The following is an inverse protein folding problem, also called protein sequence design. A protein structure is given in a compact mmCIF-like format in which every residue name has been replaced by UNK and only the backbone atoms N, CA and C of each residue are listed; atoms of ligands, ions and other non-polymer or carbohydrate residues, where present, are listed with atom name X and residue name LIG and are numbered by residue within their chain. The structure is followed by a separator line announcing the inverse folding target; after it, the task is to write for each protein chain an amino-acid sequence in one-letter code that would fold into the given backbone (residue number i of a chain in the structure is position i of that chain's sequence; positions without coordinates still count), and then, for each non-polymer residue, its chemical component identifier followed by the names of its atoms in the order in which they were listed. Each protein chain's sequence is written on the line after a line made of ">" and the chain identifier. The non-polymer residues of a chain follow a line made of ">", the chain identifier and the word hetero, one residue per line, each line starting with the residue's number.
data_IF_299360635921
#
_entry.id   IF_299360635921
#
_cell.length_a   1.000
_cell.length_b   1.000
_cell.length_c   1.000
_cell.angle_alpha   90.00
_cell.angle_beta   90.00
_cell.angle_gamma   90.00
#
_symmetry.space_group_name_H-M   'P 1'
#
loop_
_entity.id
_entity.type
_entity.pdbx_description
1 polymer ?
#
# COMPACT_ATOMS: atom_id res chain seq x y z
N UNK A 1 -3.55 -13.00 -21.87
CA UNK A 1 -3.92 -13.84 -20.48
C UNK A 1 -3.69 -12.57 -19.39
N UNK A 2 -3.94 -12.01 -18.79
CA UNK A 2 -3.54 -10.92 -18.29
C UNK A 2 -2.86 -11.39 -17.03
N UNK A 3 -1.80 -11.21 -16.73
CA UNK A 3 -0.59 -11.05 -16.24
C UNK A 3 -0.46 -10.18 -14.76
N UNK A 4 -1.53 -11.11 -14.32
CA UNK A 4 -1.71 -10.36 -12.90
C UNK A 4 -0.45 -10.83 -11.78
N UNK A 5 0.16 -9.60 -11.47
CA UNK A 5 1.51 -9.29 -10.49
C UNK A 5 0.80 -10.05 -9.13
N UNK A 6 1.70 -10.78 -8.56
CA UNK A 6 1.02 -10.99 -7.03
C UNK A 6 1.53 -10.10 -6.24
N UNK A 7 0.57 -9.85 -5.05
CA UNK A 7 0.66 -9.02 -3.97
C UNK A 7 1.70 -9.63 -3.25
N UNK A 8 2.38 -8.56 -2.45
CA UNK A 8 3.54 -8.78 -1.36
C UNK A 8 2.86 -10.17 0.00
N UNK A 9 1.85 -9.60 0.35
CA UNK A 9 1.48 -10.17 1.21
C UNK A 9 0.99 -11.85 0.96
N UNK A 10 0.87 -11.97 -0.75
CA UNK A 10 0.08 -13.21 -1.20
C UNK A 10 1.52 -14.18 -1.08
N UNK A 11 2.56 -13.21 -1.51
CA UNK A 11 3.98 -14.14 -1.60
C UNK A 11 5.06 -14.44 -0.55
N UNK A 12 4.34 -13.58 0.40
CA UNK A 12 5.42 -13.68 1.49
C UNK A 12 4.38 -14.71 2.44
N UNK A 13 3.45 -15.73 2.23
CA UNK A 13 2.81 -16.44 2.71
C UNK A 13 2.77 -17.90 1.90
N UNK A 14 3.86 -17.36 0.39
CA UNK A 14 4.07 -18.76 -0.03
C UNK A 14 4.89 -20.31 0.44
N UNK A 15 4.37 -20.76 0.26
CA UNK A 15 5.42 -22.67 0.12
C UNK A 15 6.43 -22.39 -0.49
N UNK A 16 7.81 -23.60 -0.52
CA UNK A 16 8.56 -23.69 -1.63
C UNK A 16 7.66 -24.02 -3.12
N UNK A 17 7.04 -25.49 -2.69
CA UNK A 17 6.21 -25.91 -3.71
C UNK A 17 5.48 -24.12 -4.62
N UNK A 18 5.09 -23.34 -3.77
CA UNK A 18 4.24 -21.93 -4.70
C UNK A 18 5.44 -21.07 -5.10
N UNK A 19 6.38 -21.27 -4.67
CA UNK A 19 7.76 -20.77 -5.30
C UNK A 19 7.95 -21.19 -6.39
N UNK A 20 8.47 -22.51 -6.18
CA UNK A 20 8.67 -23.61 -7.63
C UNK A 20 7.43 -23.23 -8.86
N UNK A 21 5.81 -23.36 -8.30
CA UNK A 21 5.29 -23.27 -9.72
C UNK A 21 5.14 -22.15 -9.88
N UNK A 22 5.06 -20.93 -9.25
CA UNK A 22 5.35 -19.50 -9.47
C UNK A 22 6.58 -19.05 -10.67
N UNK A 23 8.04 -19.47 -10.27
CA UNK A 23 8.70 -19.52 -11.50
C UNK A 23 8.98 -20.00 -12.59
N UNK A 24 8.23 -21.34 -12.32
CA UNK A 24 7.58 -22.46 -13.45
C UNK A 24 6.51 -21.82 -14.58
N UNK A 25 5.72 -20.98 -14.04
CA UNK A 25 4.58 -20.60 -15.08
C UNK A 25 4.87 -19.37 -15.08
N UNK A 26 6.65 -18.36 -14.78
CA UNK A 26 6.87 -17.14 -15.08
C UNK A 26 8.60 -17.60 -15.85
N UNK A 27 8.59 -18.86 -16.32
CA UNK A 27 10.12 -19.63 -16.71
C UNK A 27 10.93 -18.26 -17.65
N UNK A 28 9.99 -18.37 -18.58
CA UNK A 28 10.23 -17.39 -20.10
C UNK A 28 10.39 -16.27 -20.19
N UNK A 29 9.36 -16.03 -18.85
CA UNK A 29 9.82 -14.18 -18.70
C UNK A 29 11.02 -13.38 -17.37
N UNK A 30 11.33 -14.51 -16.55
CA UNK A 30 12.67 -14.15 -15.97
C UNK A 30 13.50 -15.10 -17.03
N UNK A 31 13.57 -15.36 -17.88
CA UNK A 31 14.87 -16.21 -18.81
C UNK A 31 15.41 -17.30 -17.66
N UNK A 32 14.50 -18.09 -16.86
CA UNK A 32 15.01 -19.32 -16.19
C UNK A 32 15.16 -20.58 -16.85
N UNK A 33 15.84 -21.31 -16.57
CA UNK A 33 16.14 -23.17 -17.24
C UNK A 33 15.64 -23.49 -15.21
N UNK A 34 15.48 -24.97 -15.87
CA UNK A 34 15.05 -26.31 -14.75
C UNK A 34 15.70 -26.23 -13.71
N UNK A 35 16.96 -26.20 -13.64
CA UNK A 35 18.08 -26.38 -13.02
C UNK A 35 17.92 -25.46 -11.80
N UNK A 36 18.18 -23.63 -12.44
CA UNK A 36 17.76 -22.64 -12.04
C UNK A 36 16.43 -22.70 -10.59
N UNK A 37 15.24 -23.22 -11.02
CA UNK A 37 14.47 -23.43 -10.57
C UNK A 37 14.47 -24.16 -9.15
N UNK A 38 15.04 -25.27 -9.47
CA UNK A 38 15.00 -26.51 -8.60
C UNK A 38 15.89 -25.82 -7.51
N UNK A 39 17.03 -24.92 -7.75
CA UNK A 39 17.78 -24.67 -6.57
C UNK A 39 17.40 -23.72 -5.02
N UNK A 40 15.58 -23.18 -5.65
CA UNK A 40 14.92 -22.44 -5.10
C UNK A 40 14.52 -23.81 -4.30
N UNK A 41 13.94 -25.09 -4.82
CA UNK A 41 13.61 -25.81 -3.93
C UNK A 41 14.58 -26.45 -3.03
N UNK A 42 15.66 -26.74 -3.43
CA UNK A 42 16.77 -27.45 -3.32
C UNK A 42 17.73 -26.37 -1.71
N UNK A 43 17.24 -25.48 -2.06
CA UNK A 43 17.58 -24.31 -1.05
C UNK A 43 16.74 -24.21 0.12
N UNK A 44 15.53 -24.77 -0.17
CA UNK A 44 14.13 -24.41 0.84
C UNK A 44 13.82 -23.03 0.70
N UNK A 45 13.91 -22.35 -0.25
CA UNK A 45 12.93 -20.83 -0.34
C UNK A 45 11.98 -20.97 -0.58
N UNK A 46 11.19 -20.53 0.84
CA UNK A 46 9.56 -19.98 1.07
C UNK A 46 9.27 -19.14 0.58
N UNK A 47 8.15 -18.42 0.50
CA UNK A 47 7.98 -16.99 -0.10
C UNK A 47 8.01 -15.86 1.29
N UNK A 48 8.43 -15.95 2.47
CA UNK A 48 9.67 -15.13 2.98
C UNK A 48 10.95 -15.19 2.99
N UNK A 49 11.38 -16.24 2.78
CA UNK A 49 13.38 -15.89 1.88
C UNK A 49 13.08 -15.62 0.38
N UNK A 50 12.32 -16.05 -0.08
CA UNK A 50 12.07 -15.32 -1.88
C UNK A 50 12.00 -13.79 -1.38
N UNK A 51 11.15 -12.89 -1.23
CA UNK A 51 11.35 -11.87 -0.76
C UNK A 51 12.03 -10.96 -0.46
N UNK A 52 13.45 -11.66 -0.02
CA UNK A 52 14.48 -11.19 0.84
C UNK A 52 16.33 -11.42 0.16
N UNK A 53 15.58 -12.14 -1.02
CA UNK A 53 16.76 -12.19 -2.13
C UNK A 53 17.54 -10.77 -2.91
N UNK A 54 18.92 -10.71 -2.70
CA UNK A 54 19.00 -9.89 -3.74
C UNK A 54 20.07 -10.18 -4.62
N UNK A 55 19.88 -9.71 -5.52
CA UNK A 55 21.23 -10.04 -7.38
C UNK A 55 22.13 -10.74 -6.41
N UNK A 56 22.79 -10.41 -6.04
CA UNK A 56 23.97 -11.15 -5.10
C UNK A 56 23.35 -12.76 -4.90
N UNK A 57 22.51 -12.64 -3.96
CA UNK A 57 21.96 -13.78 -3.45
C UNK A 57 21.81 -14.63 -4.62
N UNK A 58 20.99 -14.45 -5.61
CA UNK A 58 20.85 -14.96 -6.91
C UNK A 58 22.11 -15.59 -7.60
N UNK A 59 23.42 -14.91 -7.53
CA UNK A 59 24.30 -14.86 -7.78
C UNK A 59 24.95 -15.97 -7.53
N UNK A 60 25.09 -15.83 -5.89
CA UNK A 60 26.10 -16.71 -5.41
C UNK A 60 25.21 -18.07 -5.30
N UNK A 61 24.04 -18.29 -5.41
CA UNK A 61 23.16 -19.69 -5.42
C UNK A 61 23.42 -19.84 -7.08
N UNK A 62 23.82 -19.20 -7.97
CA UNK A 62 24.65 -19.60 -9.30
C UNK A 62 23.29 -19.00 -10.08
N UNK A 63 22.32 -18.91 -10.05
CA UNK A 63 22.08 -18.34 -11.32
C UNK A 63 22.70 -17.51 -12.37
N UNK A 64 22.29 -17.28 -13.09
CA UNK A 64 23.12 -16.76 -14.89
C UNK A 64 22.48 -15.57 -14.15
N UNK A 65 23.52 -14.10 -14.60
CA UNK A 65 23.32 -12.52 -14.26
C UNK A 65 21.83 -12.00 -14.76
N UNK A 66 21.97 -11.83 -15.85
CA UNK A 66 20.51 -12.03 -16.98
C UNK A 66 19.21 -12.14 -16.23
N UNK A 67 19.08 -13.52 -15.77
CA UNK A 67 17.77 -14.26 -14.64
C UNK A 67 17.70 -13.75 -13.36
N UNK A 68 19.41 -13.26 -12.37
CA UNK A 68 19.72 -12.98 -11.09
C UNK A 68 18.74 -11.30 -11.26
N UNK A 69 19.40 -10.40 -12.27
CA UNK A 69 19.07 -9.06 -12.56
C UNK A 69 17.68 -9.40 -12.72
N UNK A 70 16.45 -10.16 -13.43
CA UNK A 70 15.47 -9.69 -13.81
C UNK A 70 14.54 -10.11 -12.90
N UNK A 71 15.00 -10.89 -11.61
CA UNK A 71 14.15 -11.75 -10.49
C UNK A 71 14.62 -10.66 -9.51
N UNK A 72 15.63 -10.13 -9.29
CA UNK A 72 15.74 -9.26 -8.30
C UNK A 72 14.89 -7.85 -8.32
N UNK A 73 14.97 -7.60 -9.65
CA UNK A 73 13.90 -6.23 -9.80
C UNK A 73 12.69 -6.43 -9.65
N UNK A 74 12.13 -7.69 -9.90
CA UNK A 74 10.90 -8.39 -9.68
C UNK A 74 10.41 -8.34 -7.92
N UNK A 75 11.43 -9.14 -7.30
CA UNK A 75 11.61 -8.77 -6.23
C UNK A 75 11.43 -7.36 -5.58
N UNK A 76 12.29 -6.61 -6.09
CA UNK A 76 12.22 -4.92 -5.58
C UNK A 76 10.59 -4.69 -5.50
N UNK A 77 9.92 -4.75 -7.05
CA UNK A 77 8.01 -4.31 -7.20
C UNK A 77 7.90 -4.94 -6.23
N UNK A 78 7.85 -6.16 -5.69
CA UNK A 78 6.72 -6.87 -5.07
C UNK A 78 6.69 -6.28 -3.22
N UNK A 79 8.58 -5.77 -2.90
CA UNK A 79 8.96 -5.18 -1.54
C UNK A 79 8.36 -3.64 -1.86
N UNK A 80 7.72 -2.98 -2.94
CA UNK A 80 7.50 -1.62 -2.90
C UNK A 80 6.04 -1.35 -2.67
N UNK A 81 5.37 -2.90 -3.12
CA UNK A 81 3.66 -2.79 -2.72
C UNK A 81 3.49 -2.60 -0.95
N UNK A 82 4.53 -3.66 -0.62
CA UNK A 82 4.30 -3.11 1.07
C UNK A 82 4.61 -1.70 1.42
N UNK A 83 5.35 -1.18 0.70
CA UNK A 83 5.84 0.34 0.93
C UNK A 83 4.59 1.07 -0.03
N UNK A 84 3.35 0.94 -0.07
CA UNK A 84 2.44 1.33 -0.58
C UNK A 84 2.59 2.34 0.67
N UNK A 85 2.73 3.65 0.69
CA UNK A 85 2.80 4.81 1.63
C UNK A 85 2.09 5.11 2.75
N UNK A 86 2.36 4.78 4.00
CA UNK A 86 1.59 4.81 4.76
C UNK A 86 1.65 6.51 5.05
N UNK A 87 0.99 7.41 4.53
CA UNK A 87 0.96 8.63 4.69
C UNK A 87 1.07 8.82 6.02
N UNK A 88 1.59 9.82 6.75
CA UNK A 88 0.96 10.71 7.90
C UNK A 88 0.05 11.33 7.17
N UNK A 89 -1.56 11.40 8.26
CA UNK A 89 -2.64 11.97 7.91
C UNK A 89 -2.33 13.51 8.18
N UNK A 90 -1.55 14.32 9.02
CA UNK A 90 -0.83 15.39 9.21
C UNK A 90 -0.40 15.95 7.63
N UNK A 91 -0.16 15.52 6.77
CA UNK A 91 0.60 15.51 5.29
C UNK A 91 -0.36 15.86 4.41
N UNK A 92 -1.19 14.67 4.51
CA UNK A 92 -2.58 14.77 3.02
C UNK A 92 -3.84 15.74 4.03
N UNK A 93 -3.78 16.19 5.28
CA UNK A 93 -4.33 17.60 5.38
C UNK A 93 -4.11 18.74 5.20
N UNK A 94 -2.20 18.70 5.11
CA UNK A 94 -1.72 19.92 4.94
C UNK A 94 -2.30 20.46 3.52
N UNK A 95 -1.87 19.34 2.65
CA UNK A 95 -1.88 19.63 1.12
C UNK A 95 -3.38 20.06 0.70
N UNK A 96 -4.37 19.35 1.37
CA UNK A 96 -5.92 19.31 0.99
C UNK A 96 -6.46 20.65 1.24
N UNK A 97 -5.83 21.31 2.48
CA UNK A 97 -6.46 22.53 3.34
C UNK A 97 -5.14 22.99 3.94
N UNK A 98 -4.50 23.90 3.82
CA UNK A 98 -3.42 24.14 3.60
C UNK A 98 -3.97 25.82 5.25
N UNK A 99 -5.30 26.44 5.54
CA UNK A 99 -5.62 27.22 6.65
C UNK A 99 -6.31 26.69 7.05
N UNK A 100 -6.58 25.03 7.29
CA UNK A 100 -7.51 24.59 8.46
C UNK A 100 -6.46 23.41 9.25
N UNK A 101 -5.66 23.09 9.03
CA UNK A 101 -4.52 22.16 9.45
C UNK A 101 -3.82 22.36 10.60
N UNK A 102 -3.97 23.93 10.96
CA UNK A 102 -3.56 24.58 12.11
C UNK A 102 -4.99 24.14 13.13
N UNK A 103 -5.98 24.17 12.84
CA UNK A 103 -7.38 23.89 14.46
C UNK A 103 -7.09 22.22 14.27
N UNK A 104 -6.75 21.50 13.64
CA UNK A 104 -6.61 20.06 13.56
C UNK A 104 -5.43 19.66 14.31
N UNK A 105 -4.42 20.43 14.35
CA UNK A 105 -3.42 20.40 15.46
C UNK A 105 -3.86 19.94 17.12
N UNK A 106 -4.50 21.15 16.99
CA UNK A 106 -4.86 21.54 18.56
C UNK A 106 -5.71 20.67 19.37
N UNK A 107 -6.39 19.99 18.31
CA UNK A 107 -8.00 18.57 19.13
C UNK A 107 -7.09 17.46 18.89
N UNK A 108 -6.55 17.41 17.84
CA UNK A 108 -5.80 15.53 17.77
C UNK A 108 -5.01 14.86 18.15
N UNK A 109 -4.34 14.76 18.79
CA UNK A 109 -2.73 13.89 19.05
C UNK A 109 -2.69 12.75 18.07
N UNK A 110 -3.20 12.10 17.27
CA UNK A 110 -3.03 11.30 16.06
C UNK A 110 -2.04 10.96 15.12
N UNK A 111 -1.04 10.77 15.39
CA UNK A 111 0.47 10.41 14.84
C UNK A 111 0.38 9.45 14.16
N UNK A 112 -0.92 8.93 13.80
CA UNK A 112 -1.23 7.88 12.68
C UNK A 112 -0.93 7.58 11.14
N UNK A 113 -0.09 6.16 10.68
CA UNK A 113 0.34 6.30 9.63
C UNK A 113 -1.15 5.39 9.03
N UNK A 114 -1.41 5.54 7.73
CA UNK A 114 -2.62 5.07 6.80
C UNK A 114 -2.21 5.12 5.85
N UNK A 115 -2.79 4.05 4.86
CA UNK A 115 -2.63 4.00 3.42
C UNK A 115 -3.01 5.07 2.58
N UNK A 116 -2.72 5.24 1.66
CA UNK A 116 -2.74 6.67 1.13
C UNK A 116 -4.38 7.01 0.47
N UNK A 117 -4.88 5.59 0.10
CA UNK A 117 -6.58 5.79 -0.27
C UNK A 117 -7.34 6.00 0.85
N UNK A 118 -6.91 5.44 2.02
CA UNK A 118 -7.58 5.33 3.34
C UNK A 118 -7.64 6.93 3.99
N UNK A 119 -6.53 7.50 3.87
CA UNK A 119 -6.41 8.86 4.13
C UNK A 119 -6.66 9.78 3.42
N UNK A 120 -6.99 9.72 2.41
CA UNK A 120 -7.83 10.64 1.31
C UNK A 120 -8.85 10.98 1.75
N UNK A 121 -10.04 9.15 1.91
CA UNK A 121 -11.10 9.04 2.46
C UNK A 121 -11.30 9.80 3.82
N UNK A 122 -10.57 9.43 4.34
CA UNK A 122 -10.51 10.45 6.13
C UNK A 122 -10.53 11.77 6.03
N UNK A 123 -9.61 12.15 5.66
CA UNK A 123 -9.50 13.64 5.52
C UNK A 123 -10.41 13.93 4.56
N UNK A 124 -11.34 13.87 3.44
CA UNK A 124 -12.75 13.85 3.31
C UNK A 124 -13.95 14.07 4.42
N UNK A 125 -13.91 12.24 4.90
CA UNK A 125 -14.95 13.05 6.18
C UNK A 125 -14.84 13.98 7.17
N UNK A 126 -13.38 14.45 7.27
CA UNK A 126 -13.11 15.70 8.29
C UNK A 126 -13.87 16.58 7.69
N UNK A 127 -13.48 16.88 6.49
CA UNK A 127 -13.66 18.04 5.83
C UNK A 127 -15.29 18.20 5.73
N UNK A 128 -15.95 17.21 5.45
CA UNK A 128 -17.41 17.26 5.61
C UNK A 128 -18.03 17.15 7.01
N UNK A 129 -17.51 16.98 7.63
CA UNK A 129 -18.06 16.78 8.87
C UNK A 129 -18.02 18.54 10.06
N UNK A 130 -16.99 19.13 9.23
CA UNK A 130 -16.41 20.57 9.67
C UNK A 130 -17.33 21.49 8.70
N UNK A 131 -17.63 21.30 7.75
CA UNK A 131 -18.53 22.10 6.55
C UNK A 131 -19.88 21.62 6.82
N UNK A 132 -20.16 20.77 7.06
CA UNK A 132 -21.78 20.44 6.82
C UNK A 132 -22.32 20.75 8.45
N UNK A 133 -21.42 20.59 9.66
CA UNK A 133 -21.89 21.33 10.73
C UNK A 133 -22.28 22.86 10.45
N UNK A 134 -21.63 23.55 9.44
CA UNK A 134 -22.55 24.90 9.82
C UNK A 134 -23.89 24.96 8.67
N UNK A 135 -24.52 23.81 8.05
CA UNK A 135 -25.73 24.03 7.50
C UNK A 135 -26.94 23.48 8.51
N UNK A 136 -26.66 22.74 9.54
CA UNK A 136 -27.87 22.51 10.71
C UNK A 136 -28.11 23.85 11.59
N UNK A 137 -27.30 24.91 11.94
CA UNK A 137 -27.68 26.16 12.45
C UNK A 137 -28.38 26.86 12.13
N UNK A 138 -29.16 27.01 10.52
CA UNK A 138 -29.93 28.09 10.15
C UNK A 138 -30.98 27.79 9.75
N UNK A 139 -31.48 26.92 10.25
CA UNK A 139 -32.91 26.16 10.47
C UNK A 139 -33.83 26.42 11.24
N UNK A 140 -33.50 26.67 12.68
CA UNK A 140 -34.09 26.80 13.83
C UNK A 140 -34.55 28.31 14.15
N UNK A 141 -33.88 29.30 13.63
CA UNK A 141 -34.29 30.52 13.86
C UNK A 141 -35.03 31.52 13.25
N UNK A 142 -36.33 30.45 12.60
CA UNK A 142 -37.42 31.14 11.83
C UNK A 142 -38.70 30.54 12.52
N UNK A 143 -38.99 29.57 13.77
CA UNK A 143 -40.10 29.93 14.04
C UNK A 143 -40.18 29.46 15.50
N UNK A 144 -39.56 31.26 15.91
CA UNK A 144 -40.24 31.75 17.42
C UNK A 144 -40.52 33.25 16.98
N UNK A 145 -41.64 33.78 17.13
CA UNK A 145 -42.10 34.67 17.16
C UNK A 145 -42.89 35.34 15.58
N UNK A 146 -44.34 35.26 16.00
CA UNK A 146 -45.31 35.84 15.19
C UNK A 146 -46.80 35.95 15.93
N UNK A 147 -46.53 36.82 16.80
CA UNK A 147 -48.09 37.16 17.92
C UNK A 147 -47.91 38.29 18.36
N UNK A 148 -48.64 39.39 18.24
CA UNK A 148 -48.84 40.86 18.65
C UNK A 148 -47.79 41.69 18.05
N UNK A 149 -48.05 43.27 17.45
CA UNK A 149 -49.27 43.27 17.42
C UNK A 149 -50.10 45.39 17.51
N UNK A 150 -50.12 45.87 16.33
CA UNK A 150 -50.64 47.02 16.18
C UNK A 150 -51.55 47.35 15.59
#
# INVERSE_FOLDING_TARGET
>A
MSTKIPSFDTVQGWSIANVRNFLESKKNYFSLNDAEIGKFEENGINGRAFLRYTEDNLLQDGLRRGPATNLAEFIEVLNNQSKKRKIKLSQILQDFIPDEANLVKKKSTVTEFVDRDDGLNAAFEVYIKNHEGRMSNQSQDTYFGLCFGG
#
